data_IF_456821452791
#
_entry.id   IF_456821452791
#
_cell.length_a   1.000
_cell.length_b   1.000
_cell.length_c   1.000
_cell.angle_alpha   90.00
_cell.angle_beta   90.00
_cell.angle_gamma   90.00
#
_symmetry.space_group_name_H-M   'P 1'
#
loop_
_entity.id
_entity.type
_entity.pdbx_description
1 polymer ?
#
# COMPACT_ATOMS: atom_id res chain seq x y z
N UNK A 1 1.36 18.99 -4.00
CA UNK A 1 2.03 20.20 -3.87
C UNK A 1 1.46 21.45 -2.54
N UNK A 2 0.11 21.13 -2.61
CA UNK A 2 -0.73 22.13 -1.28
C UNK A 2 0.03 21.77 0.16
N UNK A 3 0.45 20.61 0.54
CA UNK A 3 1.27 20.35 1.90
C UNK A 3 2.49 21.17 1.43
N UNK A 4 3.62 21.16 0.28
CA UNK A 4 4.83 21.42 0.38
C UNK A 4 4.86 22.59 0.56
N UNK A 5 3.70 23.43 -0.02
CA UNK A 5 3.31 24.98 0.24
C UNK A 5 3.34 24.99 1.87
N UNK A 6 2.49 24.90 2.69
CA UNK A 6 1.78 24.88 3.89
C UNK A 6 3.30 24.41 4.51
N UNK A 7 3.79 23.61 4.41
CA UNK A 7 5.57 23.28 5.42
C UNK A 7 6.21 24.10 5.25
N UNK A 8 6.87 25.05 3.81
CA UNK A 8 7.28 25.97 3.51
C UNK A 8 6.86 27.55 3.95
N UNK A 9 5.48 27.83 4.07
CA UNK A 9 4.91 28.63 5.01
C UNK A 9 5.23 28.91 6.32
N UNK A 10 5.11 27.34 6.85
CA UNK A 10 5.44 27.46 8.50
C UNK A 10 6.50 27.64 8.72
N UNK A 11 7.93 27.30 7.71
CA UNK A 11 8.75 27.65 8.03
C UNK A 11 9.75 28.52 7.82
N UNK A 12 9.33 29.71 7.38
CA UNK A 12 10.15 30.58 6.60
C UNK A 12 10.13 31.89 7.78
N UNK A 13 9.54 31.59 9.07
CA UNK A 13 8.78 32.49 9.94
C UNK A 13 8.16 34.01 8.82
N UNK A 14 7.84 33.62 7.99
CA UNK A 14 7.30 34.88 6.73
C UNK A 14 5.91 35.02 7.43
N UNK A 15 5.86 36.33 7.89
CA UNK A 15 4.38 37.18 7.76
C UNK A 15 4.30 36.90 6.19
N UNK A 16 3.23 36.11 6.28
CA UNK A 16 2.41 35.92 5.28
C UNK A 16 2.02 37.33 4.61
N UNK A 17 2.13 38.08 4.87
CA UNK A 17 1.78 39.64 4.29
C UNK A 17 1.59 39.25 2.52
N UNK A 18 2.19 38.58 1.81
CA UNK A 18 1.77 38.64 0.17
C UNK A 18 1.96 37.02 -0.22
N UNK A 19 1.45 36.56 -1.08
CA UNK A 19 1.36 35.59 -2.14
C UNK A 19 1.65 36.07 -3.49
N UNK A 20 2.37 36.06 -3.99
CA UNK A 20 2.70 36.00 -5.82
C UNK A 20 2.56 34.83 -6.45
N UNK A 21 1.68 34.96 -7.17
CA UNK A 21 1.10 33.83 -8.08
C UNK A 21 0.67 34.59 -9.46
N UNK A 22 1.04 34.20 -10.51
CA UNK A 22 1.02 34.53 -12.03
C UNK A 22 0.99 36.26 -12.06
N UNK A 23 1.56 36.73 -11.54
CA UNK A 23 2.15 38.44 -11.37
C UNK A 23 1.05 39.03 -10.59
N UNK A 24 -0.05 38.05 -9.83
CA UNK A 24 -0.73 38.81 -9.05
C UNK A 24 -0.50 38.97 -7.44
N UNK A 25 -0.30 40.11 -7.06
CA UNK A 25 0.32 40.43 -5.77
C UNK A 25 -1.09 40.26 -4.48
N UNK A 26 -1.03 39.41 -3.73
CA UNK A 26 -2.23 39.19 -2.80
C UNK A 26 -1.85 39.56 -1.44
N UNK A 27 -2.12 40.52 -1.29
CA UNK A 27 -2.00 40.83 0.47
C UNK A 27 -2.59 40.49 1.50
N UNK A 28 -2.52 39.96 2.79
CA UNK A 28 -3.30 39.06 3.53
C UNK A 28 -3.14 39.78 4.91
N UNK A 29 -4.55 40.21 4.89
CA UNK A 29 -4.56 41.10 6.14
C UNK A 29 -5.08 40.24 7.04
N UNK A 30 -4.95 39.02 7.59
CA UNK A 30 -5.23 38.24 8.54
C UNK A 30 -4.37 37.12 7.95
N UNK A 31 -3.18 36.72 8.53
CA UNK A 31 -2.75 35.41 8.17
C UNK A 31 -3.26 34.36 8.56
N UNK A 32 -3.37 34.14 9.92
CA UNK A 32 -4.42 32.69 10.95
C UNK A 32 -5.21 31.93 9.47
N UNK A 33 -5.85 32.84 8.48
CA UNK A 33 -7.23 32.71 7.96
C UNK A 33 -6.40 31.89 6.61
N UNK A 34 -5.87 32.38 6.46
CA UNK A 34 -4.78 31.58 5.20
C UNK A 34 -4.46 30.51 5.57
N UNK A 35 -3.81 30.14 6.61
CA UNK A 35 -3.33 28.57 7.49
C UNK A 35 -3.96 27.96 7.89
N UNK A 36 -5.69 28.64 8.58
CA UNK A 36 -7.22 28.04 8.47
C UNK A 36 -7.42 27.46 7.15
N UNK A 37 -7.69 28.22 6.01
CA UNK A 37 -7.79 27.76 4.67
C UNK A 37 -7.04 26.47 4.08
N UNK A 38 -5.70 27.11 4.17
CA UNK A 38 -4.50 25.61 3.41
C UNK A 38 -5.31 24.46 4.34
N UNK A 39 -5.25 24.23 5.30
CA UNK A 39 -5.35 23.19 6.10
C UNK A 39 -7.08 22.23 5.66
N UNK A 40 -7.64 23.50 5.41
CA UNK A 40 -9.28 22.74 4.80
C UNK A 40 -9.12 22.89 3.70
N UNK A 41 -8.24 23.21 2.62
CA UNK A 41 -8.08 22.95 0.83
C UNK A 41 -7.21 21.26 1.35
N UNK A 42 -6.72 20.98 2.38
CA UNK A 42 -5.65 19.98 2.62
C UNK A 42 -6.85 18.43 3.10
N UNK A 43 -7.36 18.80 4.31
CA UNK A 43 -8.25 18.20 4.47
C UNK A 43 -9.50 17.60 3.34
N UNK A 44 -9.71 18.91 2.52
CA UNK A 44 -10.68 18.44 1.24
C UNK A 44 -9.93 17.79 -0.07
N UNK A 45 -8.46 17.60 0.24
CA UNK A 45 -7.51 17.35 -0.96
C UNK A 45 -8.07 15.44 -0.21
N UNK A 46 -7.49 15.29 1.25
CA UNK A 46 -7.31 14.38 1.66
C UNK A 46 -8.45 13.19 1.86
N UNK A 47 -9.58 14.09 1.54
CA UNK A 47 -10.78 12.90 1.72
C UNK A 47 -11.37 12.98 0.30
N UNK A 48 -11.50 13.59 -0.75
CA UNK A 48 -11.24 13.16 -2.56
C UNK A 48 -10.33 12.11 -2.33
N UNK A 49 -8.74 12.35 -2.17
CA UNK A 49 -8.16 11.33 -2.31
C UNK A 49 -8.61 9.47 -1.39
N UNK A 50 -9.07 10.00 -0.53
CA UNK A 50 -9.82 8.87 0.12
C UNK A 50 -11.20 8.25 -0.95
N UNK A 51 -12.02 9.25 -1.41
CA UNK A 51 -12.97 8.58 -2.44
C UNK A 51 -12.23 7.94 -3.58
N UNK A 52 -11.10 8.49 -4.27
CA UNK A 52 -10.67 7.77 -5.15
C UNK A 52 -10.44 6.42 -5.30
N UNK A 53 -9.70 6.58 -3.76
CA UNK A 53 -8.88 5.03 -3.35
C UNK A 53 -10.78 4.14 -3.27
N UNK A 54 -11.72 4.38 -2.91
CA UNK A 54 -13.20 3.58 -2.86
C UNK A 54 -13.28 3.50 -4.41
N UNK A 55 -13.53 4.24 -4.99
CA UNK A 55 -14.13 4.30 -6.17
C UNK A 55 -13.10 3.92 -7.37
N UNK A 56 -11.83 2.95 -7.53
CA UNK A 56 -11.22 2.81 -8.71
C UNK A 56 -11.53 1.86 -9.67
N UNK A 57 -11.59 1.93 -10.78
CA UNK A 57 -12.28 0.82 -11.68
C UNK A 57 -11.19 0.13 -11.93
N UNK A 58 -11.48 -1.80 -11.10
CA UNK A 58 -10.81 -2.60 -11.46
C UNK A 58 -10.56 -3.31 -10.23
N UNK A 59 -9.69 -4.57 -9.93
CA UNK A 59 -9.04 -5.22 -9.12
C UNK A 59 -8.50 -4.22 -8.33
N UNK A 60 -9.16 -3.88 -6.60
CA UNK A 60 -8.47 -2.56 -6.48
C UNK A 60 -7.08 -3.35 -5.72
N UNK A 61 -6.38 -2.47 -4.87
CA UNK A 61 -4.73 -2.60 -4.46
C UNK A 61 -5.04 -4.22 -3.93
N UNK A 62 -5.55 -4.57 -3.03
CA UNK A 62 -6.11 -5.61 -2.62
C UNK A 62 -5.75 -6.94 -3.65
N UNK A 63 -6.85 -6.52 -4.70
CA UNK A 63 -7.02 -7.73 -5.94
C UNK A 63 -5.55 -7.91 -6.88
N UNK A 64 -4.84 -6.60 -6.86
CA UNK A 64 -3.72 -6.41 -7.58
C UNK A 64 -2.64 -7.36 -6.67
N UNK A 65 -2.71 -6.76 -5.21
CA UNK A 65 -1.78 -7.81 -4.38
C UNK A 65 -2.02 -9.45 -4.56
N UNK A 66 -3.36 -9.55 -4.69
CA UNK A 66 -3.28 -11.31 -4.45
C UNK A 66 -3.09 -11.59 -5.71
N UNK A 67 -2.89 -11.19 -6.91
CA UNK A 67 -2.70 -12.29 -7.89
C UNK A 67 -1.02 -11.77 -8.38
N UNK A 68 -0.55 -10.96 -7.70
CA UNK A 68 1.27 -10.98 -7.36
C UNK A 68 1.75 -11.73 -6.66
N UNK A 69 1.15 -12.06 -5.44
CA UNK A 69 1.83 -12.55 -4.66
C UNK A 69 0.84 -14.21 -4.91
N UNK A 70 0.03 -14.57 -5.76
CA UNK A 70 -0.14 -16.11 -6.16
C UNK A 70 1.00 -15.93 -7.01
N UNK A 71 1.29 -15.14 -8.51
CA UNK A 71 2.01 -15.51 -9.00
C UNK A 71 3.52 -15.91 -8.47
N UNK A 72 4.08 -15.23 -7.81
CA UNK A 72 5.57 -15.02 -6.99
C UNK A 72 5.38 -16.50 -6.19
N UNK A 73 4.58 -16.88 -5.40
CA UNK A 73 4.69 -17.49 -4.11
C UNK A 73 4.28 -18.90 -4.84
N UNK A 74 3.44 -19.46 -6.34
CA UNK A 74 3.54 -20.02 -6.39
C UNK A 74 4.38 -21.41 -6.56
N UNK A 75 5.48 -20.87 -6.65
CA UNK A 75 6.99 -22.28 -7.06
C UNK A 75 7.16 -22.68 -5.33
N UNK A 76 6.68 -21.64 -4.13
CA UNK A 76 7.24 -21.81 -2.91
C UNK A 76 5.97 -22.88 -2.22
N UNK A 77 4.44 -22.97 -2.84
CA UNK A 77 3.74 -23.47 -2.61
C UNK A 77 3.43 -24.76 -3.10
N UNK A 78 3.79 -24.61 -4.21
CA UNK A 78 4.17 -26.58 -4.78
C UNK A 78 5.44 -27.14 -4.35
N UNK A 79 6.49 -26.45 -3.49
CA UNK A 79 7.44 -26.94 -2.36
C UNK A 79 6.90 -27.45 -1.35
N UNK A 80 5.84 -26.61 -0.45
CA UNK A 80 5.18 -26.92 0.28
C UNK A 80 4.20 -28.05 0.77
N UNK A 81 3.68 -28.20 -0.61
CA UNK A 81 2.89 -29.20 -0.81
C UNK A 81 3.68 -30.52 -1.29
N UNK A 82 4.25 -30.25 -1.96
CA UNK A 82 5.09 -31.55 -2.40
C UNK A 82 5.84 -32.00 -1.06
N UNK A 83 6.13 -31.39 0.00
CA UNK A 83 6.79 -31.81 0.80
C UNK A 83 5.89 -32.80 2.10
N UNK A 84 4.43 -31.86 2.09
CA UNK A 84 3.53 -32.31 3.11
C UNK A 84 2.88 -33.74 2.09
N UNK A 85 2.35 -33.64 1.00
CA UNK A 85 1.92 -34.38 0.01
C UNK A 85 2.96 -34.94 -0.73
N UNK A 86 4.01 -35.69 -0.90
CA UNK A 86 4.49 -36.48 -2.07
C UNK A 86 3.68 -36.94 -2.90
N UNK A 87 2.94 -37.63 -2.95
CA UNK A 87 1.82 -38.14 -3.77
C UNK A 87 0.63 -37.23 -4.72
N UNK A 88 0.54 -36.16 -4.22
CA UNK A 88 0.36 -35.11 -5.10
C UNK A 88 1.16 -33.96 -5.87
N UNK A 89 2.45 -34.27 -6.45
CA UNK A 89 3.38 -33.62 -6.72
C UNK A 89 3.00 -34.08 -8.39
N UNK A 90 3.37 -32.49 -8.63
CA UNK A 90 3.39 -32.66 -10.21
C UNK A 90 1.72 -32.30 -10.47
N UNK A 91 0.77 -32.20 -9.79
CA UNK A 91 -0.49 -31.76 -10.20
C UNK A 91 -0.71 -30.24 -9.48
N UNK A 92 -1.74 -29.47 -10.76
CA UNK A 92 -2.00 -28.22 -10.41
C UNK A 92 -2.27 -27.70 -8.89
N UNK A 93 -2.22 -26.56 -8.55
CA UNK A 93 -2.76 -25.58 -7.89
C UNK A 93 -4.04 -25.44 -8.21
N UNK A 94 -5.46 -25.93 -7.40
CA UNK A 94 -6.65 -25.44 -7.96
C UNK A 94 -6.89 -24.26 -7.01
N UNK A 95 -6.61 -23.89 -6.10
CA UNK A 95 -6.81 -22.78 -5.31
C UNK A 95 -5.97 -22.00 -5.16
N UNK A 96 -6.23 -21.10 -4.81
CA UNK A 96 -5.33 -19.42 -4.84
C UNK A 96 -5.16 -18.78 -3.49
N UNK A 97 -3.87 -18.27 -2.93
CA UNK A 97 -3.83 -17.65 -1.57
C UNK A 97 -4.92 -16.40 -1.65
N UNK A 98 -5.71 -16.19 -0.52
CA UNK A 98 -6.25 -15.06 -0.42
C UNK A 98 -8.30 -15.29 0.02
N UNK A 99 -8.49 -16.51 -1.02
CA UNK A 99 -9.54 -17.30 -0.83
C UNK A 99 -10.25 -17.65 0.67
N UNK A 100 -9.20 -18.09 1.15
CA UNK A 100 -9.42 -18.43 2.94
C UNK A 100 -8.65 -18.37 3.54
N UNK A 101 -8.95 -17.55 4.35
CA UNK A 101 -8.19 -16.92 6.13
C UNK A 101 -8.29 -17.84 6.96
N UNK A 102 -7.61 -18.56 7.39
CA UNK A 102 -7.29 -19.67 8.75
C UNK A 102 -6.72 -18.71 10.16
N UNK A 103 -6.43 -17.21 9.83
CA UNK A 103 -5.95 -16.46 10.95
C UNK A 103 -5.18 -15.11 10.06
N UNK A 104 -4.82 -14.16 10.87
CA UNK A 104 -4.19 -12.74 10.89
C UNK A 104 -3.17 -12.86 9.58
N UNK A 105 -2.24 -14.20 10.00
CA UNK A 105 -0.88 -14.48 9.19
C UNK A 105 -1.02 -15.70 8.36
N UNK A 106 -2.28 -16.11 8.32
CA UNK A 106 -2.02 -17.31 7.81
C UNK A 106 -3.22 -17.66 6.69
N UNK A 107 -3.12 -18.20 5.45
CA UNK A 107 -4.40 -18.91 4.83
C UNK A 107 -4.11 -20.27 4.65
N UNK A 108 -5.61 -20.76 4.56
CA UNK A 108 -5.99 -21.83 3.91
C UNK A 108 -5.91 -21.97 2.22
N UNK A 109 -5.29 -23.19 1.83
CA UNK A 109 -5.52 -23.55 0.53
C UNK A 109 -5.78 -24.71 0.54
N UNK A 110 -6.99 -25.46 0.02
CA UNK A 110 -7.22 -26.58 -0.93
C UNK A 110 -5.63 -27.08 -1.69
N UNK A 111 -5.23 -28.19 -1.85
CA UNK A 111 -4.21 -28.59 -2.84
C UNK A 111 -4.69 -29.97 -3.34
N UNK A 112 -4.20 -30.57 -4.00
CA UNK A 112 -4.26 -32.08 -4.71
C UNK A 112 -3.36 -32.66 -3.37
N UNK A 113 -3.80 -33.90 -3.05
CA UNK A 113 -2.84 -34.33 -2.09
C UNK A 113 -2.60 -35.98 -2.71
N UNK A 114 -3.16 -36.31 -3.30
CA UNK A 114 -3.06 -37.35 -4.32
C UNK A 114 -3.88 -37.67 -5.77
N UNK A 115 -3.79 -38.41 -6.70
CA UNK A 115 -4.51 -39.15 -7.83
C UNK A 115 -4.83 -40.12 -7.35
N UNK A 116 -6.38 -39.86 -7.57
CA UNK A 116 -7.26 -41.11 -7.01
C UNK A 116 -7.46 -42.27 -8.11
N UNK A 117 -7.87 -43.48 -7.97
CA UNK A 117 -7.44 -44.49 -9.28
C UNK A 117 -8.62 -44.28 -10.44
N UNK A 118 -9.49 -43.47 -10.16
CA UNK A 118 -10.70 -43.15 -11.11
C UNK A 118 -10.12 -41.96 -12.21
N UNK A 119 -8.72 -41.44 -11.87
CA UNK A 119 -8.32 -39.96 -12.79
C UNK A 119 -8.74 -38.41 -11.88
N UNK A 120 -9.25 -38.94 -11.09
CA UNK A 120 -9.52 -37.53 -10.25
C UNK A 120 -8.39 -37.38 -8.86
N UNK A 121 -8.72 -35.88 -8.68
CA UNK A 121 -7.57 -35.62 -7.54
C UNK A 121 -8.37 -35.46 -6.04
N UNK A 122 -7.73 -36.19 -5.11
CA UNK A 122 -7.83 -36.03 -3.72
C UNK A 122 -7.35 -34.55 -3.07
N UNK A 123 -8.18 -34.13 -2.14
CA UNK A 123 -7.47 -32.67 -1.67
C UNK A 123 -7.47 -32.64 -0.26
N UNK A 124 -5.94 -32.33 0.16
CA UNK A 124 -5.82 -32.07 1.46
C UNK A 124 -5.27 -30.50 1.30
N UNK A 125 -5.96 -30.32 2.96
CA UNK A 125 -5.57 -28.70 3.47
C UNK A 125 -4.08 -28.68 3.64
N UNK A 126 -3.43 -27.40 3.07
CA UNK A 126 -2.48 -26.88 3.26
C UNK A 126 -2.49 -25.28 4.01
N UNK A 127 -1.76 -25.23 4.85
CA UNK A 127 -2.05 -24.21 5.54
C UNK A 127 -0.55 -22.95 5.49
N UNK A 128 -0.77 -22.00 4.87
CA UNK A 128 0.43 -21.44 4.52
C UNK A 128 0.53 -19.72 5.53
N UNK A 129 2.15 -19.78 6.61
CA UNK A 129 2.01 -18.73 7.01
C UNK A 129 2.57 -17.57 6.49
N UNK A 130 2.41 -16.37 6.81
CA UNK A 130 3.15 -15.59 6.06
C UNK A 130 4.61 -15.34 6.11
N UNK A 131 5.33 -15.81 6.81
CA UNK A 131 6.91 -15.71 7.51
C UNK A 131 7.24 -16.93 6.26
N UNK A 132 6.55 -17.95 5.68
CA UNK A 132 6.62 -18.78 4.62
C UNK A 132 6.91 -18.14 3.41
N UNK A 133 6.30 -16.93 2.61
CA UNK A 133 5.62 -16.53 1.58
C UNK A 133 5.86 -14.97 1.62
N UNK A 134 6.81 -14.27 2.90
CA UNK A 134 6.86 -13.00 3.33
C UNK A 134 8.12 -12.29 2.04
N UNK A 135 8.78 -12.99 1.70
CA UNK A 135 9.30 -12.18 0.49
C UNK A 135 9.03 -12.02 -0.61
N UNK A 136 8.04 -13.09 -0.82
CA UNK A 136 6.85 -12.26 -1.98
C UNK A 136 6.25 -11.68 -1.90
N UNK A 137 5.70 -11.53 -1.01
CA UNK A 137 4.48 -10.70 0.09
C UNK A 137 4.58 -9.04 -0.06
N UNK A 138 6.22 -9.19 0.34
CA UNK A 138 6.63 -7.59 0.21
C UNK A 138 7.25 -7.35 -1.21
N UNK A 139 7.02 -8.42 -2.46
CA UNK A 139 7.69 -8.25 -3.37
C UNK A 139 6.19 -7.98 -4.16
N UNK A 140 5.34 -9.00 -3.95
CA UNK A 140 4.39 -8.24 -4.44
C UNK A 140 3.26 -7.24 -4.18
N UNK A 141 3.65 -6.80 -2.69
CA UNK A 141 3.12 -5.18 -2.46
C UNK A 141 3.79 -4.05 -2.83
N UNK A 142 4.90 -4.65 -2.73
CA UNK A 142 5.82 -3.27 -3.83
C UNK A 142 5.79 -3.36 -5.13
N UNK A 143 5.09 -4.01 -5.68
CA UNK A 143 4.82 -3.90 -7.18
C UNK A 143 3.59 -3.77 -7.24
N UNK A 144 2.62 -4.09 -6.44
CA UNK A 144 1.33 -3.93 -6.80
C UNK A 144 0.83 -1.91 -6.34
N UNK A 145 1.79 -1.87 -5.37
CA UNK A 145 1.90 -0.14 -5.44
C UNK A 145 2.58 0.37 -6.79
N UNK A 146 3.91 0.23 -6.82
CA UNK A 146 4.73 0.73 -8.23
C UNK A 146 3.84 0.60 -9.53
N UNK A 147 2.62 -0.42 -9.67
CA UNK A 147 2.35 -0.47 -10.93
C UNK A 147 0.72 0.77 -10.77
N UNK A 148 0.39 1.08 -9.93
CA UNK A 148 -0.66 1.64 -9.71
C UNK A 148 0.04 2.81 -9.92
N UNK A 149 -0.34 3.50 -10.47
CA UNK A 149 0.00 5.47 -10.79
C UNK A 149 -0.86 5.52 -9.89
N UNK A 150 -1.53 5.72 -9.43
CA UNK A 150 -2.21 6.19 -8.24
C UNK A 150 -1.23 6.04 -6.85
N UNK A 151 -0.63 5.39 -6.78
CA UNK A 151 0.25 5.11 -5.62
C UNK A 151 1.78 5.68 -5.35
N UNK A 152 2.30 5.91 -6.75
CA UNK A 152 3.42 6.46 -7.37
C UNK A 152 2.96 8.14 -7.24
N UNK A 153 1.96 8.64 -8.33
CA UNK A 153 1.71 9.92 -8.54
C UNK A 153 1.09 10.81 -7.38
N UNK A 154 0.30 10.06 -6.48
CA UNK A 154 -0.26 10.39 -5.44
C UNK A 154 0.17 10.30 -3.84
N UNK A 155 0.20 8.99 -3.51
CA UNK A 155 0.55 8.47 -2.27
C UNK A 155 2.06 8.54 -2.03
N UNK A 156 2.79 8.37 -3.12
CA UNK A 156 4.57 8.74 -2.47
C UNK A 156 4.85 10.05 -2.39
N UNK A 157 4.07 11.18 -3.01
CA UNK A 157 4.64 12.30 -2.85
C UNK A 157 4.18 13.16 -1.07
N UNK A 158 3.22 12.19 -0.59
CA UNK A 158 2.41 12.45 0.58
C UNK A 158 3.21 11.81 1.47
N UNK A 159 3.84 10.43 1.20
CA UNK A 159 4.78 9.67 2.38
C UNK A 159 6.30 10.49 2.38
N UNK A 160 6.62 11.55 1.14
CA UNK A 160 7.85 11.98 1.22
C UNK A 160 7.43 13.34 2.06
N UNK A 161 6.73 13.83 1.82
CA UNK A 161 6.25 15.18 2.99
C UNK A 161 6.31 14.74 4.35
N UNK A 162 5.74 13.54 4.92
CA UNK A 162 5.51 12.94 6.30
C UNK A 162 6.77 12.89 6.25
N UNK A 163 7.26 12.28 5.61
CA UNK A 163 8.76 11.82 6.03
C UNK A 163 9.92 12.97 6.14
N UNK A 164 10.11 13.95 5.37
CA UNK A 164 10.38 14.95 5.41
C UNK A 164 10.11 16.04 6.77
N UNK A 165 9.01 15.92 7.04
CA UNK A 165 8.42 16.66 8.23
C UNK A 165 9.09 15.93 9.53
N UNK A 166 9.20 14.77 9.40
CA UNK A 166 9.88 13.90 10.51
C UNK A 166 11.20 14.21 10.91
N UNK A 167 11.98 14.51 9.97
CA UNK A 167 12.73 14.44 10.26
C UNK A 167 13.48 16.23 10.57
N UNK A 168 12.50 16.83 9.83
CA UNK A 168 12.44 18.26 10.48
C UNK A 168 12.17 18.62 11.43
N UNK A 169 11.03 17.84 12.16
CA UNK A 169 10.66 18.16 13.86
C UNK A 169 11.60 17.69 14.63
N UNK A 170 12.55 16.52 14.01
CA UNK A 170 13.17 15.96 15.27
C UNK A 170 14.39 16.49 15.22
N UNK A 171 14.95 17.52 14.17
CA UNK A 171 16.42 18.26 14.36
C UNK A 171 15.45 19.27 14.96
N UNK A 172 14.60 20.11 14.71
CA UNK A 172 14.12 21.49 16.14
C UNK A 172 13.92 21.17 16.83
N UNK A 173 13.39 19.85 17.65
CA UNK A 173 13.37 19.25 19.12
C UNK A 173 14.46 19.27 19.45
N UNK A 174 15.76 18.58 18.57
CA UNK A 174 17.16 17.91 19.01
C UNK A 174 17.86 19.25 19.38
N UNK A 175 17.68 20.76 18.53
CA UNK A 175 18.26 22.25 19.05
C UNK A 175 17.94 22.84 20.23
N UNK A 176 16.68 22.50 20.26
CA UNK A 176 15.90 23.51 21.86
C UNK A 176 15.84 22.57 23.16
N UNK A 177 17.06 21.26 22.67
CA UNK A 177 16.75 20.50 24.23
C UNK A 177 18.71 20.56 24.50
#
# INVERSE_FOLDING_TARGET
MASTVLIFLGFSQAELQSVQALGLHVTFGRPEAVVLGLVAVTFYFAYRYLLYLIQEPGPGLKGEFFRRLNEYSEPKIRSLRDSQYPEGKGLQLEERLGVRSKGFLSWLIMVPSAQDNTGGFETGELIIHLRQVMPESIKAALLACLTRSYFTDYFFPFLLAATGFGSIVWDSFIRQA
#
